data_IF_650779989054
#
_entry.id   IF_650779989054
#
_cell.length_a   1.000
_cell.length_b   1.000
_cell.length_c   1.000
_cell.angle_alpha   90.00
_cell.angle_beta   90.00
_cell.angle_gamma   90.00
#
_symmetry.space_group_name_H-M   'P 1'
#
loop_
_entity.id
_entity.type
_entity.pdbx_description
1 polymer ?
#
# COMPACT_ATOMS: atom_id res chain seq x y z
N UNK A 1 -6.51 15.10 16.68
CA UNK A 1 -7.79 15.48 15.58
C UNK A 1 -7.62 15.18 14.38
N UNK A 2 -6.58 15.73 13.42
CA UNK A 2 -5.94 15.80 12.23
C UNK A 2 -5.52 14.27 11.71
N UNK A 3 -5.15 13.73 12.75
CA UNK A 3 -5.22 12.01 12.36
C UNK A 3 -6.01 11.39 11.98
N UNK A 4 -7.13 11.26 12.89
CA UNK A 4 -8.02 10.33 12.93
C UNK A 4 -8.83 10.63 12.13
N UNK A 5 -8.89 12.06 10.80
CA UNK A 5 -9.72 12.75 10.09
C UNK A 5 -8.61 11.94 8.85
N UNK A 6 -7.63 11.53 8.45
CA UNK A 6 -6.94 11.23 7.18
C UNK A 6 -6.84 10.09 7.43
N UNK A 7 -7.22 9.10 8.60
CA UNK A 7 -6.94 7.32 8.53
C UNK A 7 -8.60 7.06 8.49
N UNK A 8 -9.75 7.71 8.84
CA UNK A 8 -10.96 8.07 8.66
C UNK A 8 -11.20 8.13 7.15
N UNK A 9 -10.33 9.07 6.37
CA UNK A 9 -10.67 9.56 4.76
C UNK A 9 -10.07 8.08 3.65
N UNK A 10 -8.83 7.77 4.41
CA UNK A 10 -8.24 6.32 3.89
C UNK A 10 -9.04 5.20 3.89
N UNK A 11 -9.72 4.98 4.81
CA UNK A 11 -10.63 3.58 5.04
C UNK A 11 -11.60 4.53 4.52
N UNK A 12 -12.03 4.91 3.99
CA UNK A 12 -13.45 5.41 3.35
C UNK A 12 -13.20 4.96 1.41
N UNK A 13 -12.07 5.77 1.61
CA UNK A 13 -11.37 5.11 -0.31
C UNK A 13 -11.33 3.72 -0.32
N UNK A 14 -10.79 2.97 0.36
CA UNK A 14 -10.03 1.72 0.49
C UNK A 14 -11.69 0.77 0.82
N UNK A 15 -12.37 1.50 1.54
CA UNK A 15 -14.03 0.28 1.02
C UNK A 15 -14.62 0.11 -0.42
N UNK A 16 -14.20 1.74 -1.06
CA UNK A 16 -14.90 1.86 -2.31
C UNK A 16 -14.11 1.66 -2.99
N UNK A 17 -13.01 1.40 -3.27
CA UNK A 17 -11.77 1.54 -4.70
C UNK A 17 -12.13 -0.19 -4.86
N UNK A 18 -11.46 -0.45 -6.25
CA UNK A 18 -10.99 -1.31 -7.04
C UNK A 18 -9.80 -1.27 -7.50
N UNK A 19 -8.88 -2.21 -7.53
CA UNK A 19 -7.44 -1.77 -7.79
C UNK A 19 -7.20 -2.82 -8.60
N UNK A 20 -6.10 -2.61 -9.25
CA UNK A 20 -5.49 -3.77 -9.56
C UNK A 20 -4.15 -3.96 -9.17
N UNK A 21 -3.73 -4.77 -8.82
CA UNK A 21 -2.98 -5.69 -7.83
C UNK A 21 -2.20 -6.39 -8.66
N UNK A 22 -0.59 -5.79 -8.68
CA UNK A 22 0.09 -6.40 -10.05
C UNK A 22 1.36 -6.95 -8.74
N UNK A 23 1.60 -8.45 -9.22
CA UNK A 23 2.76 -9.30 -8.57
C UNK A 23 4.22 -7.97 -9.08
N UNK A 24 4.88 -7.68 -8.40
CA UNK A 24 6.34 -7.16 -9.04
C UNK A 24 6.81 -7.78 -8.23
N UNK A 25 7.50 -8.96 -7.19
CA UNK A 25 8.11 -9.68 -6.72
C UNK A 25 7.84 -10.98 -5.69
N UNK A 26 8.21 -11.43 -5.22
CA UNK A 26 7.94 -12.58 -4.22
C UNK A 26 7.72 -11.59 -3.44
N UNK A 27 6.39 -11.91 -2.26
CA UNK A 27 5.66 -11.13 -1.31
C UNK A 27 5.45 -9.58 -1.70
N UNK A 28 5.65 -8.92 -2.45
CA UNK A 28 5.26 -7.65 -2.82
C UNK A 28 4.43 -7.90 -4.23
N UNK A 29 3.15 -6.36 -3.92
CA UNK A 29 2.18 -6.57 -4.65
C UNK A 29 1.93 -5.13 -5.11
N UNK A 30 1.47 -4.18 -5.96
CA UNK A 30 1.04 -3.10 -6.02
C UNK A 30 0.14 -2.71 -6.66
N UNK A 31 -0.70 -1.50 -6.72
CA UNK A 31 -1.77 -1.35 -7.70
C UNK A 31 -1.13 -0.86 -9.07
N UNK A 32 -1.40 -0.93 -10.11
CA UNK A 32 -1.24 -0.58 -11.56
C UNK A 32 -0.01 0.79 -11.26
N UNK A 33 -0.36 1.81 -10.23
CA UNK A 33 0.27 2.51 -9.73
C UNK A 33 0.69 2.64 -8.93
N UNK A 34 2.39 2.34 -8.75
CA UNK A 34 3.26 1.55 -7.82
C UNK A 34 3.74 2.79 -6.49
N UNK A 35 3.04 3.96 -6.69
CA UNK A 35 3.04 5.40 -6.20
C UNK A 35 2.04 5.18 -5.35
N UNK A 36 0.73 4.60 -5.39
CA UNK A 36 -0.27 4.75 -4.14
C UNK A 36 -0.69 3.26 -3.47
N UNK A 37 -1.25 2.21 -3.90
CA UNK A 37 -1.02 1.14 -2.62
C UNK A 37 0.07 0.19 -3.31
N UNK A 38 0.62 -0.25 -2.12
CA UNK A 38 1.36 -1.61 -1.80
C UNK A 38 1.05 -2.50 -1.09
N UNK A 39 0.68 -3.51 -1.39
CA UNK A 39 0.32 -4.89 -0.40
C UNK A 39 1.33 -5.53 -0.37
N UNK A 40 2.14 -5.85 0.89
CA UNK A 40 2.90 -6.89 1.26
C UNK A 40 2.13 -8.48 1.80
N UNK A 41 2.58 -9.58 1.51
CA UNK A 41 2.70 -11.14 2.05
C UNK A 41 2.51 -11.00 3.26
N UNK A 42 2.94 -10.14 3.71
CA UNK A 42 3.22 -10.58 5.22
C UNK A 42 2.68 -9.66 6.64
N UNK A 43 1.49 -8.98 5.63
CA UNK A 43 0.47 -8.64 6.02
C UNK A 43 0.51 -7.08 6.34
N UNK A 44 1.30 -6.20 5.57
CA UNK A 44 0.88 -4.97 5.60
C UNK A 44 0.44 -4.01 4.51
N UNK A 45 -0.66 -3.24 4.58
CA UNK A 45 -1.00 -2.67 3.53
C UNK A 45 -0.69 -1.06 3.85
N UNK A 46 0.06 -0.27 2.22
CA UNK A 46 0.19 1.19 2.16
C UNK A 46 -0.66 1.42 1.10
N UNK A 47 -1.39 2.42 1.81
CA UNK A 47 -2.39 2.94 0.81
C UNK A 47 -2.62 4.49 0.82
N UNK A 48 -2.48 5.27 -0.34
CA UNK A 48 -2.49 6.93 -0.37
C UNK A 48 -3.59 7.26 -1.45
N UNK A 49 -4.86 7.59 -0.56
CA UNK A 49 -5.34 8.31 -1.86
C UNK A 49 -4.89 9.00 -2.58
N UNK A 50 -6.03 8.74 -4.03
CA UNK A 50 -5.69 9.71 -5.31
C UNK A 50 -5.46 11.19 -4.87
N UNK A 51 -6.78 11.96 -4.22
CA UNK A 51 -6.79 13.06 -4.43
C UNK A 51 -6.50 13.57 -3.05
N UNK A 52 -4.72 13.86 -3.25
CA UNK A 52 -3.53 14.65 -1.84
C UNK A 52 -3.77 15.86 -1.39
N UNK A 53 -5.20 16.63 -1.85
CA UNK A 53 -4.82 17.78 -1.64
C UNK A 53 -5.14 18.23 0.31
N UNK A 54 -5.14 16.84 0.87
CA UNK A 54 -4.87 17.07 2.18
C UNK A 54 -4.42 15.77 2.81
N UNK A 55 -3.91 15.42 2.49
CA UNK A 55 -3.30 13.85 3.54
C UNK A 55 -2.82 12.91 3.82
N UNK A 56 -1.41 12.41 3.32
CA UNK A 56 -1.15 11.65 3.59
C UNK A 56 -1.56 10.00 3.18
N UNK A 57 -0.21 9.15 2.95
CA UNK A 57 -0.48 7.65 3.09
C UNK A 57 -0.51 6.96 4.06
N UNK A 58 -1.37 6.18 4.61
CA UNK A 58 -1.71 5.35 5.92
C UNK A 58 -1.22 3.81 5.55
N UNK A 59 -0.10 3.05 6.76
CA UNK A 59 0.43 2.36 7.06
C UNK A 59 -0.82 1.35 7.77
N UNK A 60 -0.72 0.27 7.61
CA UNK A 60 -1.87 -0.90 8.39
C UNK A 60 -1.34 -2.17 8.25
N UNK A 61 -1.62 -2.94 9.33
CA UNK A 61 -1.22 -4.10 9.57
C UNK A 61 -2.57 -4.53 9.24
N UNK A 62 -2.60 -5.27 8.30
CA UNK A 62 -3.61 -6.32 7.72
C UNK A 62 -3.44 -7.90 8.45
N UNK A 63 -4.81 -8.71 8.20
CA UNK A 63 -5.02 -9.93 7.34
C UNK A 63 -5.21 -10.15 6.19
N UNK A 64 -4.46 -10.86 5.48
CA UNK A 64 -5.29 -10.80 4.23
C UNK A 64 -5.77 -12.26 4.07
N UNK A 65 -6.93 -12.22 3.87
CA UNK A 65 -8.70 -13.26 4.03
C UNK A 65 -8.10 -14.21 2.54
N UNK A 66 -7.45 -13.83 1.57
CA UNK A 66 -7.43 -14.38 0.19
C UNK A 66 -6.46 -13.91 -0.05
N UNK A 67 -5.42 -15.14 -0.98
CA UNK A 67 -4.42 -14.80 -1.66
C UNK A 67 -4.93 -13.86 -3.22
N UNK A 68 -3.75 -13.17 -3.21
CA UNK A 68 -4.11 -12.65 -4.23
C UNK A 68 -3.62 -12.87 -5.40
N UNK A 69 -3.79 -13.23 -6.74
CA UNK A 69 -3.27 -13.54 -7.84
C UNK A 69 -2.21 -12.72 -8.61
N UNK A 70 -1.17 -12.65 -9.29
CA UNK A 70 -0.89 -11.84 -10.57
C UNK A 70 -1.60 -11.06 -11.22
N UNK A 71 -1.81 -9.86 -11.23
CA UNK A 71 -2.46 -8.51 -12.19
C UNK A 71 -4.38 -9.11 -11.49
N UNK A 72 -4.07 -9.31 -10.51
CA UNK A 72 -5.96 -8.92 -9.85
C UNK A 72 -6.55 -7.99 -9.77
N UNK A 73 -7.50 -7.73 -10.26
CA UNK A 73 -8.48 -6.75 -9.84
C UNK A 73 -9.47 -6.44 -8.77
N UNK A 74 -9.14 -6.24 -7.52
CA UNK A 74 -9.95 -6.43 -6.41
C UNK A 74 -10.21 -5.28 -6.12
N UNK A 75 -11.35 -5.26 -4.95
CA UNK A 75 -11.43 -4.54 -3.72
C UNK A 75 -10.73 -5.11 -2.55
N UNK A 76 -9.33 -4.02 -2.29
CA UNK A 76 -9.13 -4.06 -1.07
C UNK A 76 -9.59 -5.13 0.19
N UNK A 77 -10.71 -4.10 0.71
CA UNK A 77 -11.42 -4.25 1.97
C UNK A 77 -11.74 -5.83 1.76
N UNK A 78 -12.16 -6.41 0.64
CA UNK A 78 -12.41 -7.51 0.61
C UNK A 78 -11.47 -8.39 0.72
N UNK A 79 -10.17 -8.35 0.11
CA UNK A 79 -9.14 -9.25 0.22
C UNK A 79 -8.55 -9.32 1.52
N UNK A 80 -8.16 -8.00 2.22
CA UNK A 80 -7.78 -7.71 3.70
C UNK A 80 -8.78 -7.58 5.10
N UNK A 81 -8.25 -7.52 5.86
CA UNK A 81 -9.39 -7.44 7.32
C UNK A 81 -7.82 -6.62 7.69
N UNK A 82 -8.34 -5.17 8.16
CA UNK A 82 -7.32 -4.30 8.55
C UNK A 82 -7.32 -4.14 10.21
N UNK A 83 -6.13 -4.50 10.98
CA UNK A 83 -5.87 -4.71 12.23
C UNK A 83 -5.91 -3.52 13.23
N UNK A 84 -5.14 -2.97 12.46
CA UNK A 84 -5.07 -1.44 13.03
C UNK A 84 -3.96 -0.47 12.04
N UNK A 85 -4.01 0.79 12.17
CA UNK A 85 -3.03 2.21 11.50
C UNK A 85 -1.58 2.14 12.24
N UNK A 86 -0.43 1.29 11.83
CA UNK A 86 0.94 1.89 11.97
C UNK A 86 1.09 2.69 12.06
N UNK A 87 1.09 3.89 11.14
CA UNK A 87 1.70 4.90 11.25
C UNK A 87 1.09 6.02 10.16
N UNK A 88 0.95 7.16 9.84
CA UNK A 88 0.69 8.20 8.88
C UNK A 88 1.70 8.54 8.79
N UNK A 89 2.25 9.19 7.09
CA UNK A 89 3.38 9.32 6.06
C UNK A 89 2.37 10.63 6.06
N UNK A 90 3.29 11.66 5.94
CA UNK A 90 2.91 13.32 5.25
C UNK A 90 2.47 12.79 3.56
N UNK A 91 3.72 12.14 3.28
CA UNK A 91 3.90 11.62 1.60
C UNK A 91 2.49 11.70 1.00
N UNK A 92 2.42 12.03 0.17
CA UNK A 92 1.47 11.42 -0.91
C UNK A 92 1.63 10.25 -1.43
N UNK A 93 2.83 9.63 -2.00
CA UNK A 93 3.43 9.13 -2.41
C UNK A 93 3.80 7.63 -1.28
N UNK A 94 3.67 6.57 -1.57
CA UNK A 94 3.55 5.61 -1.25
C UNK A 94 4.63 4.87 -1.03
N UNK A 95 6.14 4.54 -1.71
CA UNK A 95 7.59 4.59 -1.74
C UNK A 95 8.16 5.63 -0.61
N UNK A 96 7.70 7.01 -0.92
CA UNK A 96 8.19 7.61 0.49
C UNK A 96 7.65 7.43 1.60
N UNK A 97 6.22 7.37 2.07
CA UNK A 97 5.34 6.88 3.13
C UNK A 97 6.26 5.75 3.55
N UNK A 98 6.83 4.38 2.59
CA UNK A 98 6.94 3.20 3.36
C UNK A 98 8.33 3.60 3.93
N UNK A 99 9.56 4.34 3.22
CA UNK A 99 10.41 4.77 3.93
C UNK A 99 10.54 5.81 5.70
N UNK A 100 9.49 6.80 4.99
CA UNK A 100 9.30 7.51 6.24
C UNK A 100 8.97 6.50 7.66
N UNK A 101 7.91 5.79 7.67
CA UNK A 101 7.55 5.01 8.30
C UNK A 101 8.04 3.94 8.83
N UNK A 102 9.43 3.11 7.81
CA UNK A 102 10.49 2.06 7.79
C UNK A 102 11.01 2.51 9.17
N UNK A 103 11.43 3.93 8.72
CA UNK A 103 12.71 4.73 10.18
C UNK A 103 11.81 4.80 11.41
N UNK A 104 10.81 5.33 11.17
CA UNK A 104 9.83 5.82 12.56
C UNK A 104 9.58 4.40 13.43
N UNK A 105 9.09 3.47 12.86
CA UNK A 105 8.59 2.15 13.42
C UNK A 105 9.46 1.05 13.60
N UNK A 106 10.72 1.08 12.70
CA UNK A 106 11.87 0.21 12.77
C UNK A 106 11.38 -1.23 11.86
N UNK A 107 10.25 -1.27 10.95
CA UNK A 107 9.51 -2.09 10.20
C UNK A 107 10.61 -2.35 8.87
N UNK A 108 11.92 -3.24 9.28
CA UNK A 108 12.31 -4.01 8.04
C UNK A 108 12.50 -4.01 6.88
N UNK A 109 10.90 -4.71 6.47
CA UNK A 109 10.34 -5.18 5.53
C UNK A 109 9.70 -4.09 4.51
N UNK A 110 9.44 -2.91 4.97
CA UNK A 110 9.60 -1.78 4.76
C UNK A 110 10.64 -1.03 3.57
N UNK A 111 11.56 -1.08 4.13
CA UNK A 111 12.97 -0.88 2.77
C UNK A 111 13.23 -1.70 1.99
N UNK A 112 12.82 -3.08 2.39
CA UNK A 112 12.87 -4.09 1.07
C UNK A 112 12.18 -4.21 0.18
N UNK A 113 10.75 -3.88 0.91
CA UNK A 113 9.70 -4.07 -0.57
C UNK A 113 9.86 -2.69 -0.93
N UNK A 114 10.46 -1.37 -0.77
CA UNK A 114 10.65 -0.13 -1.86
C UNK A 114 12.15 -0.22 -2.73
N UNK A 115 12.98 -1.52 -2.20
CA UNK A 115 13.93 -1.69 -3.23
C UNK A 115 13.70 -2.56 -3.90
N UNK A 116 12.72 -3.64 -4.15
CA UNK A 116 12.29 -4.78 -4.55
C UNK A 116 11.37 -3.52 -6.10
N UNK A 117 10.31 -2.64 -5.63
CA UNK A 117 9.64 -1.80 -6.37
C UNK A 117 10.46 -0.90 -7.02
N UNK A 118 11.32 -0.71 -6.50
CA UNK A 118 11.96 0.60 -7.16
C UNK A 118 13.11 -0.79 -8.25
N UNK A 119 13.25 -1.79 -7.93
CA UNK A 119 14.28 -2.24 -9.05
C UNK A 119 13.15 -2.75 -10.22
N UNK A 120 12.23 -3.41 -9.80
CA UNK A 120 10.83 -3.69 -10.99
C UNK A 120 10.87 -2.32 -11.82
N UNK A 121 10.61 -1.36 -11.70
CA UNK A 121 10.25 -0.11 -11.94
C UNK A 121 11.63 0.44 -13.28
N UNK A 122 12.71 0.13 -13.00
CA UNK A 122 13.88 0.38 -13.58
C UNK A 122 13.55 -1.34 -14.61
N UNK A 123 13.59 -2.05 -14.62
CA UNK A 123 13.31 -3.05 -15.57
C UNK A 123 12.02 -3.43 -16.50
N UNK A 124 11.03 -2.35 -16.14
CA UNK A 124 9.81 -2.03 -16.52
C UNK A 124 8.48 -3.20 -16.08
N UNK A 125 7.53 -2.01 -15.44
CA UNK A 125 6.56 -2.81 -14.83
C UNK A 125 5.62 -3.87 -15.73
N UNK A 126 5.48 -4.84 -15.17
CA UNK A 126 4.60 -5.89 -15.32
C UNK A 126 3.21 -5.25 -16.57
N UNK A 127 3.20 -5.72 -17.41
CA UNK A 127 1.62 -6.10 -18.28
C UNK A 127 0.35 -6.59 -18.03
N UNK A 128 -0.08 -6.16 -16.98
CA UNK A 128 -1.62 -7.09 -16.74
C UNK A 128 -2.47 -7.09 -18.16
N UNK A 129 -2.84 -7.66 -19.03
CA UNK A 129 -3.34 -7.96 -19.86
C UNK A 129 -4.89 -8.55 -19.69
#
# INVERSE_FOLDING_TARGET
MEENLVVRRNMEDLESERIQLVKIADGVFTSRNPFQDVLLEDGILVHCMKHCIKGGCVIYEVKIKEPVSNCEVVNLAQKVEIVRSIGIAKSSISLYAMREISRKASIVGLEEAVSKILNKMREGMPECV
#
